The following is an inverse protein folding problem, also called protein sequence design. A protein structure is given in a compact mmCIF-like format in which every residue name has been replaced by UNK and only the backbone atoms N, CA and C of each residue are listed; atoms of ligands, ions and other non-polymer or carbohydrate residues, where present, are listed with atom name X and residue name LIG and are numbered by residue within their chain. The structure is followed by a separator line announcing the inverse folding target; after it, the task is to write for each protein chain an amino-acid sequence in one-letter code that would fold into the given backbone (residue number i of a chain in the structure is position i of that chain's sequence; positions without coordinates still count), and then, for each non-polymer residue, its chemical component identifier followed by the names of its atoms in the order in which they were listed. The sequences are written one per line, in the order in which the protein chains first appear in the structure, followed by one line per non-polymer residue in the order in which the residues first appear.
data_IF_614158111656
#
_entry.id   IF_614158111656
#
_cell.length_a   1.000
_cell.length_b   1.000
_cell.length_c   1.000
_cell.angle_alpha   90.00
_cell.angle_beta   90.00
_cell.angle_gamma   90.00
#
_symmetry.space_group_name_H-M   'P 1'
#
loop_
_entity.id
_entity.type
_entity.pdbx_description
1 polymer ?
#
# COMPACT_ATOMS: atom_id res chain seq x y z
N UNK A 1 9.30 18.19 21.21
CA UNK A 1 9.06 18.02 19.79
C UNK A 1 7.46 17.86 19.68
N UNK A 2 6.97 18.89 19.09
CA UNK A 2 5.33 18.88 17.97
C UNK A 2 5.42 17.71 17.48
N UNK A 3 4.80 16.13 17.76
CA UNK A 3 4.72 15.61 16.74
C UNK A 3 2.97 15.75 15.94
N UNK A 4 3.72 16.39 14.21
CA UNK A 4 3.01 17.03 13.32
C UNK A 4 1.84 15.35 13.29
N UNK A 5 0.39 16.12 13.48
CA UNK A 5 -0.27 14.70 13.41
C UNK A 5 -0.37 14.24 11.41
N UNK A 6 -0.30 12.43 11.62
CA UNK A 6 -0.51 12.37 10.30
C UNK A 6 -0.83 12.61 9.00
N UNK A 7 -2.27 12.82 9.77
CA UNK A 7 -3.66 13.79 8.91
C UNK A 7 -2.98 14.88 7.92
N UNK A 8 -2.32 15.64 8.66
CA UNK A 8 -1.63 17.25 7.91
C UNK A 8 -0.92 16.70 6.90
N UNK A 9 -0.28 15.47 6.58
CA UNK A 9 0.36 15.01 5.48
C UNK A 9 -0.72 15.06 3.82
N UNK A 10 -1.92 14.54 4.44
CA UNK A 10 -2.90 14.09 3.81
C UNK A 10 -2.88 15.07 2.49
N UNK A 11 -2.52 16.64 2.74
CA UNK A 11 -2.76 17.81 1.34
C UNK A 11 -1.49 17.42 0.46
N UNK A 12 -0.60 16.72 0.67
CA UNK A 12 0.74 16.14 -0.20
C UNK A 12 0.78 15.34 -0.49
N UNK A 13 0.58 13.84 0.65
CA UNK A 13 0.69 12.69 0.12
C UNK A 13 -0.45 11.72 0.17
N UNK A 14 -0.66 10.78 -0.90
CA UNK A 14 -0.93 9.71 -0.58
C UNK A 14 -0.61 8.25 0.49
N UNK A 15 -1.33 8.79 2.02
CA UNK A 15 -1.00 8.30 3.19
C UNK A 15 -1.65 7.05 3.25
N UNK A 16 -0.36 6.21 3.19
CA UNK A 16 -0.78 4.53 3.72
C UNK A 16 0.01 4.35 4.83
N UNK A 17 -1.05 4.20 5.80
CA UNK A 17 -0.61 3.74 7.36
C UNK A 17 -1.08 2.41 8.05
N UNK A 18 -0.01 1.62 8.02
CA UNK A 18 0.06 0.36 8.50
C UNK A 18 -1.46 0.14 9.69
N UNK A 19 -1.44 0.89 10.86
CA UNK A 19 -2.58 1.10 11.59
C UNK A 19 -4.25 1.35 10.65
N UNK A 20 -3.77 1.71 10.03
CA UNK A 20 -5.32 2.30 9.38
C UNK A 20 -5.37 2.21 7.57
N UNK A 21 -5.02 0.47 7.32
CA UNK A 21 -5.09 0.06 6.27
C UNK A 21 -5.95 -0.56 5.63
N UNK A 22 -7.44 -0.51 5.82
CA UNK A 22 -8.57 -1.05 5.32
C UNK A 22 -9.78 0.11 5.80
N UNK A 23 -10.72 0.03 5.39
CA UNK A 23 -12.24 1.05 5.88
C UNK A 23 -13.09 -0.32 6.08
N UNK A 24 -12.99 -1.64 4.90
CA UNK A 24 -14.19 -2.04 5.20
C UNK A 24 -13.26 -3.98 5.63
N UNK A 25 -13.93 -5.02 5.12
CA UNK A 25 -13.91 -6.30 5.80
C UNK A 25 -13.11 -6.81 4.98
N UNK A 26 -13.64 -7.10 3.80
CA UNK A 26 -12.94 -8.00 2.90
C UNK A 26 -12.29 -7.04 1.66
N UNK A 27 -11.86 -7.47 0.80
CA UNK A 27 -11.11 -6.53 0.17
C UNK A 27 -12.16 -6.83 -1.18
N UNK A 28 -13.25 -7.30 -1.57
CA UNK A 28 -14.41 -6.77 -2.48
C UNK A 28 -14.86 -5.47 -1.93
N UNK A 29 -15.45 -5.69 -0.79
CA UNK A 29 -15.86 -4.40 -0.28
C UNK A 29 -15.12 -2.89 -0.44
N UNK A 30 -14.22 -3.38 0.38
CA UNK A 30 -12.70 -2.47 0.15
C UNK A 30 -12.72 -1.83 -1.48
N UNK A 31 -12.43 -2.93 -2.55
CA UNK A 31 -12.47 -1.83 -3.50
C UNK A 31 -13.69 -1.77 -4.32
N UNK A 32 -15.21 -1.82 -3.73
CA UNK A 32 -16.12 -1.24 -4.21
C UNK A 32 -16.14 0.75 -3.31
N UNK A 33 -15.90 0.39 -2.37
CA UNK A 33 -15.57 1.82 -1.27
C UNK A 33 -14.78 2.58 -2.21
N UNK A 34 -13.34 2.16 -2.74
CA UNK A 34 -12.70 2.51 -3.68
C UNK A 34 -12.90 3.12 -5.16
N UNK A 35 -14.20 3.09 -5.38
CA UNK A 35 -14.93 3.07 -7.05
C UNK A 35 -14.00 2.12 -7.50
N UNK A 36 -13.11 1.45 -7.80
CA UNK A 36 -12.68 0.34 -8.23
C UNK A 36 -13.59 -0.77 -8.95
N UNK A 37 -13.40 -0.85 -10.26
CA UNK A 37 -14.34 -2.03 -10.90
C UNK A 37 -13.68 -3.10 -11.03
N UNK A 38 -14.81 -4.39 -11.04
CA UNK A 38 -14.58 -5.89 -11.03
C UNK A 38 -13.20 -6.36 -11.43
N UNK A 39 -12.89 -6.15 -12.25
CA UNK A 39 -11.83 -6.79 -13.60
C UNK A 39 -9.97 -6.77 -12.13
N UNK A 40 -10.33 -5.08 -11.53
CA UNK A 40 -9.59 -4.90 -10.62
C UNK A 40 -8.61 -6.11 -9.69
N UNK A 41 -9.97 -6.90 -9.25
CA UNK A 41 -9.95 -8.12 -8.17
C UNK A 41 -7.93 -9.18 -8.68
N UNK A 42 -8.51 -9.47 -10.11
CA UNK A 42 -7.67 -10.53 -11.15
C UNK A 42 -6.62 -10.09 -10.52
N UNK A 43 -6.21 -8.64 -11.00
CA UNK A 43 -5.36 -8.54 -10.95
C UNK A 43 -4.09 -8.11 -9.86
N UNK A 44 -5.18 -7.72 -8.45
CA UNK A 44 -4.63 -7.85 -7.19
C UNK A 44 -4.05 -8.66 -6.74
N UNK A 45 -4.94 -10.25 -7.08
CA UNK A 45 -4.88 -11.38 -6.70
C UNK A 45 -3.29 -11.79 -7.56
N UNK A 46 -3.26 -11.45 -8.74
CA UNK A 46 -1.76 -12.25 -9.73
C UNK A 46 -0.93 -11.21 -9.04
N UNK A 47 -0.38 -10.11 -8.45
CA UNK A 47 0.79 -9.30 -8.24
C UNK A 47 0.72 -9.69 -6.54
N UNK A 48 -0.14 -10.20 -5.95
CA UNK A 48 0.10 -10.96 -4.48
C UNK A 48 0.34 -12.05 -4.33
N UNK A 49 0.00 -13.04 -5.41
CA UNK A 49 0.51 -14.15 -5.42
C UNK A 49 1.71 -13.70 -5.77
N UNK A 50 2.57 -12.87 -6.03
CA UNK A 50 4.09 -12.90 -6.61
C UNK A 50 4.89 -12.98 -5.19
N UNK A 51 4.51 -12.38 -4.10
CA UNK A 51 4.80 -12.50 -2.77
C UNK A 51 4.42 -13.81 -1.91
N UNK A 52 3.73 -15.10 -2.62
CA UNK A 52 3.39 -15.34 -1.81
C UNK A 52 1.90 -16.00 -0.99
N UNK A 53 1.31 -14.52 -1.16
CA UNK A 53 0.04 -14.40 -0.49
C UNK A 53 -1.22 -14.99 -1.56
N UNK A 54 -2.28 -15.92 -0.90
CA UNK A 54 -3.36 -16.10 -1.53
C UNK A 54 -4.51 -15.53 -0.97
N UNK A 55 -4.49 -14.72 -1.96
CA UNK A 55 -5.71 -12.96 -1.58
C UNK A 55 -7.18 -13.98 -1.98
N UNK A 56 -8.04 -13.89 -1.48
CA UNK A 56 -9.13 -13.87 -1.74
C UNK A 56 -10.34 -13.11 -1.55
N UNK A 57 -11.19 -12.56 -2.56
CA UNK A 57 -12.42 -11.54 -2.32
C UNK A 57 -12.63 -11.35 -1.12
N UNK A 58 -13.21 -12.47 -0.84
CA UNK A 58 -14.32 -12.69 -0.12
C UNK A 58 -13.60 -12.85 1.76
N UNK A 59 -12.26 -12.93 1.53
CA UNK A 59 -11.48 -13.62 2.50
C UNK A 59 -11.62 -12.12 3.81
N UNK A 60 -11.99 -12.30 4.92
CA UNK A 60 -11.80 -11.20 5.80
C UNK A 60 -9.84 -10.96 5.83
N UNK A 61 -10.27 -9.09 5.81
CA UNK A 61 -8.57 -8.50 5.59
C UNK A 61 -8.19 -8.85 6.87
N UNK A 62 -8.41 -8.75 8.07
CA UNK A 62 -8.18 -8.44 9.34
C UNK A 62 -7.55 -10.34 9.64
N UNK A 63 -8.02 -11.47 8.77
CA UNK A 63 -7.34 -12.72 8.70
C UNK A 63 -5.74 -13.04 8.21
N UNK A 64 -5.15 -12.12 7.53
CA UNK A 64 -3.91 -12.13 6.68
C UNK A 64 -3.19 -11.41 8.02
N UNK A 65 -1.56 -12.07 8.67
CA UNK A 65 -0.81 -11.18 9.03
C UNK A 65 -0.64 -9.89 8.86
N UNK A 66 0.28 -8.91 9.45
CA UNK A 66 0.33 -7.58 9.03
C UNK A 66 0.81 -7.24 7.82
N UNK A 67 1.87 -8.20 7.76
CA UNK A 67 3.03 -7.56 6.51
C UNK A 67 2.09 -8.22 5.68
N UNK A 68 1.29 -9.12 4.88
CA UNK A 68 0.07 -9.75 4.14
C UNK A 68 -0.38 -8.19 4.08
N UNK A 69 -1.40 -7.93 5.36
CA UNK A 69 -2.04 -6.75 4.92
C UNK A 69 -1.77 -5.68 4.65
N UNK A 70 -0.34 -5.17 4.63
CA UNK A 70 0.35 -4.30 4.23
C UNK A 70 0.55 -4.31 3.00
N UNK A 71 1.12 -5.41 2.53
CA UNK A 71 1.29 -5.57 1.07
C UNK A 71 0.11 -5.74 0.18
N UNK A 72 -1.40 -6.38 0.93
CA UNK A 72 -2.46 -6.19 -0.09
C UNK A 72 -2.95 -4.87 -0.21
N UNK A 73 -2.96 -4.10 0.71
CA UNK A 73 -3.21 -2.54 0.50
C UNK A 73 -2.31 -1.96 -0.36
N UNK A 74 -0.38 -2.11 -0.29
CA UNK A 74 -0.23 -1.24 -1.30
C UNK A 74 -0.33 -1.81 -2.83
N UNK A 75 -0.94 -3.39 -3.32
CA UNK A 75 -0.75 -4.12 -4.26
C UNK A 75 -2.38 -2.79 -4.98
N UNK A 76 -3.58 -2.97 -3.95
CA UNK A 76 -4.68 -2.91 -4.09
C UNK A 76 -4.88 -1.17 -4.77
N UNK A 77 -3.79 -0.47 -3.82
CA UNK A 77 -3.41 1.01 -4.26
C UNK A 77 -3.21 1.15 -5.63
N UNK A 78 -1.68 0.26 -5.98
CA UNK A 78 -1.32 0.29 -7.66
C UNK A 78 -1.92 0.03 -8.52
N UNK A 79 -3.00 -0.52 -8.23
CA UNK A 79 -4.39 -1.40 -9.42
C UNK A 79 -5.46 0.20 -9.46
N UNK A 80 -5.60 0.64 -8.55
CA UNK A 80 -6.35 1.46 -8.47
C UNK A 80 -5.86 3.07 -8.85
N UNK A 81 -4.78 3.37 -8.81
CA UNK A 81 -3.76 4.47 -9.05
C UNK A 81 -4.13 5.17 -10.73
N UNK A 82 -4.66 6.05 -11.04
CA UNK A 82 -4.47 6.53 -12.46
C UNK A 82 -2.68 6.47 -12.34
N UNK A 83 -2.61 6.97 -13.84
CA UNK A 83 -1.20 6.89 -14.36
C UNK A 83 -0.83 8.74 -14.54
N UNK A 84 -0.63 9.04 -12.37
CA UNK A 84 -0.50 10.25 -12.36
C UNK A 84 0.84 10.48 -11.35
N UNK A 85 1.57 11.61 -11.63
CA UNK A 85 2.81 12.25 -10.69
C UNK A 85 2.07 11.58 -9.08
N UNK A 86 2.44 10.93 -8.38
CA UNK A 86 1.85 10.90 -6.81
C UNK A 86 2.92 10.78 -6.06
N UNK A 87 2.75 11.28 -4.82
CA UNK A 87 3.60 10.95 -3.75
C UNK A 87 3.40 10.10 -2.96
N UNK A 88 3.28 8.90 -2.43
CA UNK A 88 3.02 7.63 -1.48
C UNK A 88 3.89 8.11 0.10
N UNK A 89 2.85 7.82 0.63
CA UNK A 89 3.86 8.04 1.87
C UNK A 89 3.48 6.97 2.76
N UNK A 90 4.19 6.18 2.48
CA UNK A 90 4.32 4.73 3.83
C UNK A 90 4.69 4.59 5.37
N UNK A 91 3.71 4.68 6.19
CA UNK A 91 4.02 4.88 7.24
C UNK A 91 3.68 3.76 8.07
N UNK A 92 5.41 3.23 8.77
CA UNK A 92 5.17 1.56 9.35
C UNK A 92 5.16 0.69 8.38
N UNK A 93 4.93 0.78 6.95
CA UNK A 93 4.23 -0.44 6.38
C UNK A 93 5.75 -1.03 6.36
N UNK A 94 7.26 -0.27 5.70
CA UNK A 94 8.51 -1.38 5.20
C UNK A 94 8.97 -1.83 6.85
N UNK A 95 8.88 -1.27 7.58
CA UNK A 95 8.96 -1.81 9.18
C UNK A 95 8.36 -3.22 9.36
N UNK A 96 7.29 -3.53 8.68
CA UNK A 96 6.08 -4.42 9.19
C UNK A 96 6.69 -5.39 8.17
N UNK A 97 7.48 -5.22 7.25
CA UNK A 97 8.06 -6.18 6.29
C UNK A 97 9.39 -6.80 6.29
N UNK A 98 9.43 -8.04 6.23
CA UNK A 98 10.69 -8.47 5.36
C UNK A 98 11.85 -8.18 4.72
N UNK A 99 13.42 -8.38 4.78
CA UNK A 99 13.60 -7.60 3.96
C UNK A 99 13.45 -7.74 2.05
N UNK A 100 13.51 -8.95 2.09
CA UNK A 100 12.75 -9.92 1.20
C UNK A 100 11.45 -8.75 0.11
N UNK A 101 10.55 -9.28 0.66
CA UNK A 101 9.34 -8.52 0.84
C UNK A 101 9.00 -7.10 0.57
N UNK A 102 9.90 -6.69 1.67
CA UNK A 102 10.50 -4.83 1.23
C UNK A 102 10.95 -4.74 -0.54
N UNK A 103 11.91 -5.28 -0.53
CA UNK A 103 12.49 -5.45 -1.99
C UNK A 103 11.83 -5.19 -2.69
N UNK A 104 10.91 -6.68 -2.92
CA UNK A 104 9.87 -7.08 -3.79
C UNK A 104 8.47 -5.79 -3.75
N UNK A 105 8.12 -5.46 -3.16
CA UNK A 105 7.39 -4.56 -2.92
C UNK A 105 7.99 -3.28 -3.73
N UNK A 106 8.79 -2.10 -3.29
CA UNK A 106 9.62 -1.39 -3.92
C UNK A 106 10.21 -1.61 -5.37
N UNK A 107 9.99 -2.80 -5.62
CA UNK A 107 10.38 -3.01 -7.07
C UNK A 107 8.72 -3.21 -7.84
N UNK A 108 8.05 -3.89 -7.43
CA UNK A 108 6.78 -4.04 -8.23
C UNK A 108 6.05 -2.43 -8.27
N UNK A 109 6.21 -1.77 -7.00
CA UNK A 109 6.01 -0.39 -7.58
C UNK A 109 6.66 0.47 -8.47
N UNK A 110 7.92 0.38 -8.72
CA UNK A 110 8.77 0.63 -9.78
C UNK A 110 8.24 -0.06 -11.29
N UNK A 111 7.78 -1.01 -11.62
CA UNK A 111 7.44 -1.35 -12.53
C UNK A 111 6.27 -1.22 -12.84
N UNK A 112 5.21 -0.81 -12.17
CA UNK A 112 3.64 -0.83 -12.06
C UNK A 112 3.63 0.63 -12.42
N UNK A 113 4.03 1.48 -11.19
CA UNK A 113 3.67 2.91 -11.03
C UNK A 113 5.16 3.80 -11.10
N UNK A 114 5.97 3.56 -12.05
CA UNK A 114 6.93 4.43 -12.88
C UNK A 114 6.81 5.71 -12.28
N UNK A 115 5.77 6.02 -11.92
CA UNK A 115 5.37 8.19 -11.73
C UNK A 115 5.34 8.48 -10.30
N UNK A 116 5.26 7.22 -9.82
CA UNK A 116 4.66 7.36 -8.22
C UNK A 116 6.57 7.41 -7.52
N UNK A 117 6.20 8.46 -6.33
CA UNK A 117 7.39 9.02 -5.75
C UNK A 117 7.30 8.48 -4.30
N UNK A 118 7.59 7.33 -3.64
CA UNK A 118 7.65 6.72 -2.51
C UNK A 118 8.32 7.52 -1.72
N UNK A 119 7.87 7.61 -0.05
CA UNK A 119 8.03 8.51 1.07
C UNK A 119 8.16 7.15 2.22
N UNK A 120 8.56 7.45 3.27
CA UNK A 120 8.50 6.80 4.38
C UNK A 120 8.85 8.16 5.68
N UNK A 121 8.23 7.68 6.44
CA UNK A 121 7.64 8.48 7.50
C UNK A 121 9.10 8.44 8.72
N UNK A 122 10.10 9.23 8.48
CA UNK A 122 11.17 9.57 9.59
C UNK A 122 11.30 10.92 10.89
N UNK A 123 12.10 10.58 11.63
CA UNK A 123 11.81 11.36 12.92
C UNK A 123 11.49 12.94 12.76
N UNK A 124 11.97 13.67 11.17
CA UNK A 124 12.13 14.58 10.80
C UNK A 124 10.76 14.82 10.22
N UNK A 125 10.14 14.26 9.83
CA UNK A 125 9.01 14.17 8.71
C UNK A 125 9.18 13.17 7.56
N UNK A 126 8.58 13.62 6.38
CA UNK A 126 8.19 12.72 5.03
C UNK A 126 9.88 12.57 4.68
N UNK A 127 10.56 11.45 4.40
CA UNK A 127 11.92 10.94 3.39
C UNK A 127 11.69 10.32 2.18
N UNK A 128 12.08 10.70 1.33
CA UNK A 128 12.07 9.76 0.01
C UNK A 128 12.73 8.59 0.39
N UNK A 129 11.91 7.70 0.06
CA UNK A 129 12.10 6.13 -0.39
C UNK A 129 13.50 6.20 -1.29
N UNK A 130 15.13 6.69 -1.15
CA UNK A 130 15.67 6.23 -2.62
C UNK A 130 16.35 4.68 -2.73
N UNK A 131 16.63 4.77 -4.15
CA UNK A 131 16.99 3.43 -4.83
C UNK A 131 17.65 2.64 -3.62
N UNK A 132 17.33 1.35 -3.23
CA UNK A 132 17.55 0.12 -3.10
C UNK A 132 17.70 -0.63 -4.99
#
# INVERSE_FOLDING_TARGET
MSQTPIASYGQEFLVIDMHNLFVSTTLADEILVLGGLNFIEEEIVTICAKFGINVSASRTLTSYSGGEQAIICCVMIMCLLSDQNLSILLVHILETLSEHNRQQLLAEFRITRPLVNLFTLGPGGPQPIAHV
#
